data_IF_597546849194
#
_entry.id   IF_597546849194
#
_cell.length_a   1.000
_cell.length_b   1.000
_cell.length_c   1.000
_cell.angle_alpha   90.00
_cell.angle_beta   90.00
_cell.angle_gamma   90.00
#
_symmetry.space_group_name_H-M   'P 1'
#
loop_
_entity.id
_entity.type
_entity.pdbx_description
1 polymer ?
#
# COMPACT_ATOMS: atom_id res chain seq x y z
N UNK A 1 -38.86 -8.66 11.19
CA UNK A 1 -37.63 -8.60 10.60
C UNK A 1 -36.30 -7.93 11.77
N UNK A 2 -34.90 -8.28 11.46
CA UNK A 2 -34.19 -8.53 12.83
C UNK A 2 -33.09 -7.71 12.24
N UNK A 3 -33.50 -6.48 12.02
CA UNK A 3 -32.02 -5.67 11.49
C UNK A 3 -30.36 -5.78 12.01
N UNK A 4 -30.11 -6.45 13.05
CA UNK A 4 -28.89 -6.79 13.63
C UNK A 4 -28.52 -8.10 13.41
N UNK A 5 -29.25 -9.06 13.06
CA UNK A 5 -28.60 -10.38 12.22
C UNK A 5 -28.13 -10.05 10.88
N UNK A 6 -28.46 -8.95 10.12
CA UNK A 6 -28.56 -8.62 8.33
C UNK A 6 -26.82 -8.71 8.38
N UNK A 7 -26.11 -8.19 8.79
CA UNK A 7 -24.41 -8.34 8.54
C UNK A 7 -24.30 -9.71 8.67
N UNK A 8 -24.52 -10.72 9.75
CA UNK A 8 -24.53 -12.11 9.88
C UNK A 8 -25.04 -12.74 8.79
N UNK A 9 -26.18 -12.48 8.40
CA UNK A 9 -26.62 -13.01 7.69
C UNK A 9 -26.24 -13.38 6.12
N UNK A 10 -25.90 -12.10 5.86
CA UNK A 10 -24.98 -11.48 4.26
C UNK A 10 -23.44 -12.31 4.21
N UNK A 11 -23.08 -12.63 5.46
CA UNK A 11 -21.76 -13.36 5.73
C UNK A 11 -21.94 -14.64 5.55
N UNK A 12 -22.79 -15.18 5.82
CA UNK A 12 -23.21 -16.70 5.99
C UNK A 12 -24.09 -16.80 4.38
N UNK A 13 -24.75 -16.15 4.12
CA UNK A 13 -25.07 -15.81 2.40
C UNK A 13 -23.82 -16.00 1.27
N UNK A 14 -22.67 -15.36 1.92
CA UNK A 14 -21.38 -15.41 0.51
C UNK A 14 -20.79 -16.80 1.21
N UNK A 15 -20.48 -16.60 2.71
CA UNK A 15 -19.86 -17.60 2.48
C UNK A 15 -20.44 -19.18 2.10
N UNK A 16 -21.48 -19.53 2.07
CA UNK A 16 -22.32 -20.46 2.02
C UNK A 16 -22.47 -20.52 0.02
N UNK A 17 -22.35 -19.58 -0.74
CA UNK A 17 -22.07 -19.49 -2.66
C UNK A 17 -20.52 -19.65 -2.85
N UNK A 18 -20.04 -18.83 -2.18
CA UNK A 18 -19.14 -18.22 -2.96
C UNK A 18 -17.38 -18.69 -1.84
N UNK A 19 -18.06 -19.16 -0.85
CA UNK A 19 -16.39 -19.28 0.13
C UNK A 19 -16.14 -18.49 1.18
N UNK A 20 -15.64 -18.98 2.34
CA UNK A 20 -15.09 -18.27 3.06
C UNK A 20 -14.19 -17.24 3.63
N UNK A 21 -13.08 -17.14 1.65
CA UNK A 21 -12.35 -16.36 1.32
C UNK A 21 -13.05 -15.26 1.11
N UNK A 22 -13.91 -14.62 0.51
CA UNK A 22 -14.56 -13.47 0.50
C UNK A 22 -15.38 -12.54 1.63
N UNK A 23 -15.15 -13.58 3.34
CA UNK A 23 -15.85 -13.09 3.99
C UNK A 23 -14.71 -12.97 5.14
N UNK A 24 -13.55 -13.80 5.00
CA UNK A 24 -12.49 -13.44 5.59
C UNK A 24 -11.13 -12.43 4.75
N UNK A 25 -11.16 -11.32 5.62
CA UNK A 25 -9.84 -10.45 5.46
C UNK A 25 -8.48 -11.50 5.04
N UNK A 26 -8.10 -11.01 3.64
CA UNK A 26 -6.78 -12.06 3.45
C UNK A 26 -5.42 -11.11 4.13
N UNK A 27 -4.51 -12.29 4.53
CA UNK A 27 -3.70 -11.71 5.35
C UNK A 27 -2.70 -11.06 4.03
N UNK A 28 -2.01 -9.82 4.99
CA UNK A 28 -0.96 -9.18 4.18
C UNK A 28 -0.11 -10.26 3.25
N UNK A 29 0.25 -9.49 2.01
CA UNK A 29 1.54 -10.42 1.59
C UNK A 29 1.73 -9.48 0.35
N UNK A 30 3.11 -8.50 0.96
CA UNK A 30 3.75 -7.40 -0.05
C UNK A 30 4.45 -7.82 -1.60
N UNK A 31 4.67 -9.41 -1.13
CA UNK A 31 5.22 -9.95 -2.17
C UNK A 31 4.34 -9.89 -3.31
N UNK A 32 3.08 -10.72 -3.35
CA UNK A 32 1.87 -10.75 -3.92
C UNK A 32 1.71 -9.64 -4.85
N UNK A 33 1.28 -8.71 -3.73
CA UNK A 33 1.57 -7.57 -3.82
C UNK A 33 1.87 -6.82 -5.10
N UNK A 34 3.52 -6.47 -4.66
CA UNK A 34 4.16 -6.31 -5.79
C UNK A 34 4.39 -7.03 -7.18
N UNK A 35 4.05 -8.41 -7.03
CA UNK A 35 4.10 -9.37 -8.05
C UNK A 35 3.16 -9.17 -9.02
N UNK A 36 2.10 -8.47 -8.65
CA UNK A 36 0.64 -7.95 -9.61
C UNK A 36 0.67 -6.58 -10.30
N UNK A 37 1.51 -5.60 -9.27
CA UNK A 37 1.93 -4.55 -9.77
C UNK A 37 2.95 -4.28 -11.04
N UNK A 38 3.08 -3.00 -11.11
CA UNK A 38 4.51 -2.32 -11.99
C UNK A 38 4.77 -0.68 -12.35
N UNK A 39 5.43 -0.76 -12.94
CA UNK A 39 6.26 1.16 -12.56
C UNK A 39 5.31 1.88 -12.90
N UNK A 40 4.09 1.65 -13.71
CA UNK A 40 2.87 2.37 -13.84
C UNK A 40 1.99 1.70 -13.31
N UNK A 41 1.49 1.11 -12.04
CA UNK A 41 0.73 1.05 -11.09
C UNK A 41 0.80 1.13 -9.75
N UNK A 42 1.09 1.89 -9.33
CA UNK A 42 1.70 2.03 -7.79
C UNK A 42 0.82 1.46 -6.66
N UNK A 43 2.31 0.54 -5.88
CA UNK A 43 1.73 -0.10 -4.74
C UNK A 43 1.05 1.33 -3.43
N UNK A 44 -0.27 1.26 -3.29
CA UNK A 44 -0.48 1.93 -2.36
C UNK A 44 -1.14 1.40 -0.78
N UNK A 45 -0.61 1.65 0.43
CA UNK A 45 -0.55 1.43 1.50
C UNK A 45 -1.56 1.94 2.54
N UNK A 46 -2.92 1.64 3.31
CA UNK A 46 -4.16 1.72 3.50
C UNK A 46 -3.60 1.44 4.99
N UNK A 47 -2.78 2.41 5.75
CA UNK A 47 -2.80 2.07 6.99
C UNK A 47 -3.75 2.56 8.73
N UNK A 48 -3.77 1.32 8.87
CA UNK A 48 -4.63 2.01 10.71
C UNK A 48 -3.73 2.61 11.51
N UNK A 49 -4.00 3.12 11.98
CA UNK A 49 -3.50 4.13 13.32
C UNK A 49 -2.58 3.29 14.17
N UNK A 50 -1.37 3.70 13.86
CA UNK A 50 0.20 3.07 14.81
C UNK A 50 0.59 1.65 13.60
N UNK A 51 -0.04 1.60 12.43
CA UNK A 51 0.68 0.59 11.70
C UNK A 51 1.78 1.66 10.87
N UNK A 52 3.16 1.18 10.83
CA UNK A 52 4.11 1.61 9.74
C UNK A 52 4.66 0.69 9.06
N UNK A 53 4.79 0.45 7.53
CA UNK A 53 4.52 -0.64 6.88
C UNK A 53 6.58 -0.45 6.30
N UNK A 54 7.08 0.50 6.95
CA UNK A 54 8.55 1.17 5.74
C UNK A 54 9.36 0.00 6.40
N UNK A 55 9.80 -0.72 7.66
CA UNK A 55 11.16 -1.42 8.35
C UNK A 55 10.48 -2.81 7.50
N UNK A 56 8.93 -2.89 7.14
CA UNK A 56 8.71 -4.19 6.36
C UNK A 56 9.09 -4.30 4.63
N UNK A 57 8.99 -2.72 4.01
CA UNK A 57 9.01 -2.21 3.13
C UNK A 57 10.57 -2.46 2.86
N UNK A 58 11.27 -2.04 3.24
CA UNK A 58 12.31 -1.63 3.11
C UNK A 58 13.55 -3.26 3.40
N UNK A 59 12.15 -4.21 4.20
CA UNK A 59 13.53 -5.35 4.24
C UNK A 59 13.15 -5.89 2.71
N UNK A 60 12.04 -5.70 2.34
CA UNK A 60 11.37 -6.45 0.72
C UNK A 60 12.02 -6.13 -0.10
N UNK A 61 12.23 -4.68 -0.24
CA UNK A 61 13.49 -4.31 -1.24
C UNK A 61 15.19 -4.91 -0.99
N UNK A 62 15.55 -4.95 0.22
CA UNK A 62 16.57 -5.31 0.29
C UNK A 62 16.52 -7.01 0.16
N UNK A 63 15.22 -7.71 0.30
CA UNK A 63 15.58 -9.17 -0.69
C UNK A 63 15.56 -9.31 -1.96
N UNK A 64 14.79 -8.10 -2.46
CA UNK A 64 14.57 -8.07 -4.17
C UNK A 64 15.99 -7.56 -4.63
N UNK A 65 17.44 -6.97 -3.59
CA UNK A 65 18.16 -7.01 -4.20
C UNK A 65 18.32 -5.04 -4.51
N UNK A 66 17.05 -4.94 -4.25
CA UNK A 66 17.21 -3.27 -4.06
C UNK A 66 17.79 -2.77 -2.51
N UNK A 67 19.02 -2.04 -3.07
CA UNK A 67 19.57 -1.53 -1.51
C UNK A 67 18.92 -0.76 -0.85
N UNK A 68 18.46 -0.37 0.48
CA UNK A 68 18.24 0.30 1.53
C UNK A 68 18.79 1.83 1.10
N UNK A 69 19.77 2.14 0.73
CA UNK A 69 20.39 3.02 0.64
C UNK A 69 20.20 3.74 -1.02
N UNK A 70 19.51 3.36 -1.66
CA UNK A 70 18.64 3.56 -3.38
C UNK A 70 17.44 3.77 -3.00
N UNK A 71 16.54 3.61 -1.95
CA UNK A 71 15.28 4.05 -1.84
C UNK A 71 14.90 5.13 -1.07
N UNK A 72 14.25 5.96 -2.19
CA UNK A 72 14.24 7.23 -1.88
C UNK A 72 12.77 7.70 -0.90
N UNK A 73 12.79 8.41 0.14
CA UNK A 73 11.39 8.28 0.95
C UNK A 73 11.54 9.51 1.14
N UNK A 74 9.61 10.31 1.21
CA UNK A 74 9.62 11.20 1.79
C UNK A 74 8.31 11.51 2.04
N UNK A 75 7.99 12.31 2.97
CA UNK A 75 6.53 12.54 4.11
C UNK A 75 6.01 13.67 3.00
N UNK A 76 4.91 13.57 2.52
CA UNK A 76 3.79 14.77 2.29
C UNK A 76 3.53 15.24 3.22
N UNK A 77 3.73 16.80 3.15
CA UNK A 77 3.30 18.07 3.75
C UNK A 77 3.43 19.05 3.27
N UNK A 78 3.12 20.04 3.95
CA UNK A 78 2.74 21.73 3.34
C UNK A 78 4.45 21.85 2.52
N UNK A 79 4.21 22.28 1.13
CA UNK A 79 5.75 22.27 0.51
C UNK A 79 6.27 21.31 -0.23
N UNK A 80 5.88 19.65 0.03
CA UNK A 80 6.80 19.23 -0.25
C UNK A 80 6.59 18.29 -1.42
N UNK A 81 4.98 18.39 -2.21
CA UNK A 81 4.51 18.49 -3.32
C UNK A 81 5.50 18.37 -4.71
N UNK A 82 6.51 19.38 -4.86
CA UNK A 82 7.27 19.70 -5.89
C UNK A 82 8.75 19.01 -6.29
N UNK A 83 8.96 18.55 -4.45
CA UNK A 83 10.23 18.08 -3.89
C UNK A 83 9.98 15.82 -4.34
N UNK A 84 8.57 16.12 -3.74
CA UNK A 84 8.58 14.33 -4.24
C UNK A 84 8.38 14.22 -5.94
N UNK A 85 7.59 15.29 -6.69
CA UNK A 85 7.62 15.01 -7.93
C UNK A 85 9.04 15.29 -8.73
N UNK A 86 9.42 15.54 -8.60
CA UNK A 86 10.94 15.61 -9.00
C UNK A 86 11.59 14.88 -8.87
N UNK A 87 11.49 14.17 -7.58
CA UNK A 87 12.29 12.45 -7.12
C UNK A 87 11.36 11.49 -7.66
N UNK A 88 10.20 11.48 -8.23
CA UNK A 88 9.45 10.46 -9.16
C UNK A 88 10.03 10.61 -10.33
N UNK A 89 10.59 11.72 -11.09
CA UNK A 89 10.97 12.34 -12.37
C UNK A 89 12.20 11.62 -12.17
N UNK A 90 12.91 11.47 -11.56
CA UNK A 90 15.08 10.73 -11.06
C UNK A 90 14.32 9.26 -11.09
N UNK A 91 13.69 8.79 -9.93
CA UNK A 91 13.24 7.21 -9.91
C UNK A 91 13.30 7.20 -11.60
N UNK A 92 12.15 7.53 -11.94
CA UNK A 92 11.24 6.55 -13.83
C UNK A 92 13.13 6.64 -14.51
N UNK A 93 13.92 7.46 -14.70
CA UNK A 93 14.77 7.37 -15.18
C UNK A 93 15.95 6.08 -14.06
N UNK A 94 16.28 6.39 -13.16
CA UNK A 94 17.19 5.88 -12.19
C UNK A 94 17.03 4.16 -12.06
N UNK A 95 15.16 4.12 -12.44
CA UNK A 95 14.95 2.80 -11.73
C UNK A 95 14.93 2.66 -10.21
N UNK A 96 15.47 3.52 -9.24
CA UNK A 96 15.05 3.35 -8.01
C UNK A 96 13.53 3.73 -7.45
N UNK A 97 13.35 3.10 -6.49
CA UNK A 97 11.73 3.04 -5.71
C UNK A 97 11.74 4.68 -4.63
N UNK A 98 10.40 5.01 -5.53
CA UNK A 98 9.98 6.01 -4.33
C UNK A 98 8.92 6.12 -2.92
N UNK A 99 9.03 5.82 -1.88
CA UNK A 99 7.94 5.76 -1.28
C UNK A 99 7.93 7.20 -0.35
N UNK A 100 6.53 7.63 -1.02
CA UNK A 100 5.51 8.57 -0.27
C UNK A 100 4.86 8.01 1.00
N UNK A 101 5.18 8.85 2.15
CA UNK A 101 4.45 8.96 3.00
C UNK A 101 3.28 10.27 3.39
N UNK A 102 2.33 9.71 4.47
CA UNK A 102 1.03 10.76 4.90
C UNK A 102 0.71 11.52 3.43
N UNK A 103 0.27 10.64 2.43
CA UNK A 103 -0.01 11.38 1.24
C UNK A 103 -1.50 11.89 1.54
N UNK A 104 -2.67 11.18 2.53
CA UNK A 104 -3.76 11.61 2.85
C UNK A 104 -3.31 13.37 3.33
N UNK A 105 -2.11 14.22 3.68
CA UNK A 105 -2.30 15.37 4.49
C UNK A 105 -1.94 16.29 3.11
N UNK A 106 -1.49 15.86 2.26
CA UNK A 106 -1.08 16.46 0.80
C UNK A 106 -2.63 16.54 -0.05
N UNK A 107 -3.77 17.28 0.45
CA UNK A 107 -4.74 17.49 -0.11
C UNK A 107 -4.53 18.02 -1.58
N UNK A 108 -3.83 18.90 -2.34
CA UNK A 108 -3.43 19.90 -2.98
C UNK A 108 -2.51 19.44 -3.74
N UNK A 109 -1.85 18.42 -3.95
CA UNK A 109 -0.83 17.74 -4.84
C UNK A 109 -1.45 17.42 -5.48
#
# INVERSE_FOLDING_TARGET
VRPDKLVVACQMYVNKHLGSKYTEPPPFNLQDSYSDSHCCSPLIFILSPGADPMASLLKFADDLGISRATVMTISLGQGQGPIAAEMIRTAIVSGQWVVLQNCHLAESW
#
